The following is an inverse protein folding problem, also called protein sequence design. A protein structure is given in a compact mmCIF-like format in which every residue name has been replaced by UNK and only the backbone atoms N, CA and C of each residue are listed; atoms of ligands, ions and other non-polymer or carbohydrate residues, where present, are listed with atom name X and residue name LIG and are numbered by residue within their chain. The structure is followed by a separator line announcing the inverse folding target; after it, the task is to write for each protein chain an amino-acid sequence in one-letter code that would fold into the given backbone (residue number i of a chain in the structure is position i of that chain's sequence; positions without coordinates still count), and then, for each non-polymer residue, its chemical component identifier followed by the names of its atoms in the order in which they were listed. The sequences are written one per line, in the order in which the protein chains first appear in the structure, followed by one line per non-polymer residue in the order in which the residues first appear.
data_IF_071781475252
#
_entry.id   IF_071781475252
#
_cell.length_a   1.000
_cell.length_b   1.000
_cell.length_c   1.000
_cell.angle_alpha   90.00
_cell.angle_beta   90.00
_cell.angle_gamma   90.00
#
_symmetry.space_group_name_H-M   'P 1'
#
loop_
_entity.id
_entity.type
_entity.pdbx_description
1 polymer ?
#
# COMPACT_ATOMS: atom_id res chain seq x y z
N UNK A 1 -19.63 1.41 -1.75
CA UNK A 1 -18.56 1.31 -0.69
C UNK A 1 -17.48 2.09 -1.55
N UNK A 2 -17.28 1.70 -2.82
CA UNK A 2 -15.68 2.36 -3.34
C UNK A 2 -16.09 3.51 -4.24
N UNK A 3 -16.95 4.23 -3.21
CA UNK A 3 -17.51 5.46 -4.05
C UNK A 3 -17.51 6.40 -5.29
N UNK A 4 -18.02 7.49 -5.56
CA UNK A 4 -18.41 8.18 -6.82
C UNK A 4 -17.72 7.80 -8.09
N UNK A 5 -16.37 8.01 -7.55
CA UNK A 5 -15.79 7.38 -8.79
C UNK A 5 -15.58 6.63 -9.34
N UNK A 6 -15.86 5.24 -8.49
CA UNK A 6 -15.72 4.10 -9.19
C UNK A 6 -16.85 3.68 -10.20
N UNK A 7 -17.54 4.43 -11.16
CA UNK A 7 -17.79 4.20 -12.13
C UNK A 7 -17.22 4.70 -13.17
N UNK A 8 -16.11 5.47 -12.96
CA UNK A 8 -15.14 6.45 -13.98
C UNK A 8 -14.33 5.70 -14.39
N UNK A 9 -13.93 5.22 -16.07
CA UNK A 9 -12.96 4.38 -15.95
C UNK A 9 -12.06 5.14 -15.90
N UNK A 10 -10.36 4.36 -15.44
CA UNK A 10 -9.55 4.97 -15.20
C UNK A 10 -9.10 5.31 -13.62
N UNK A 11 -10.17 5.67 -12.76
CA UNK A 11 -9.97 5.80 -11.57
C UNK A 11 -9.44 4.68 -11.02
N UNK A 12 -8.98 4.83 -9.53
CA UNK A 12 -8.26 4.38 -8.62
C UNK A 12 -9.34 3.21 -8.11
N UNK A 13 -10.75 4.01 -7.50
CA UNK A 13 -11.39 3.58 -7.27
C UNK A 13 -12.17 2.44 -8.30
N UNK A 14 -12.42 2.72 -9.48
CA UNK A 14 -12.66 1.87 -10.79
C UNK A 14 -11.57 0.57 -11.06
N UNK A 15 -10.93 0.93 -10.84
CA UNK A 15 -9.20 -0.64 -10.75
C UNK A 15 -9.54 -1.00 -9.38
N UNK A 16 -9.92 -0.50 -8.34
CA UNK A 16 -9.96 -1.62 -7.07
C UNK A 16 -11.65 -2.39 -7.62
N UNK A 17 -12.43 -1.65 -7.64
CA UNK A 17 -13.50 -2.57 -7.98
C UNK A 17 -13.26 -3.85 -9.10
N UNK A 18 -12.93 -2.77 -10.35
CA UNK A 18 -12.20 -4.30 -11.12
C UNK A 18 -11.22 -5.32 -11.00
N UNK A 19 -10.06 -5.29 -10.11
CA UNK A 19 -10.07 -5.86 -9.50
C UNK A 19 -10.21 -7.03 -8.57
N UNK A 20 -11.53 -6.58 -7.75
CA UNK A 20 -12.23 -7.39 -6.72
C UNK A 20 -13.04 -8.58 -8.14
N UNK A 21 -13.69 -7.67 -8.87
CA UNK A 21 -14.03 -8.55 -10.26
C UNK A 21 -13.07 -9.90 -10.64
N UNK A 22 -11.91 -9.26 -11.25
CA UNK A 22 -10.90 -10.37 -11.29
C UNK A 22 -10.70 -11.38 -10.45
N UNK A 23 -10.26 -11.12 -9.29
CA UNK A 23 -10.68 -11.58 -7.77
C UNK A 23 -11.51 -13.31 -7.95
N UNK A 24 -13.13 -12.62 -7.95
CA UNK A 24 -14.16 -13.15 -7.89
C UNK A 24 -14.05 -14.24 -9.44
N UNK A 25 -13.24 -14.36 -10.29
CA UNK A 25 -12.76 -15.15 -11.81
C UNK A 25 -11.90 -15.78 -11.72
N UNK A 26 -11.12 -15.88 -10.75
CA UNK A 26 -9.69 -17.19 -10.31
C UNK A 26 -8.31 -16.16 -11.52
N UNK A 27 -8.50 -14.84 -11.43
CA UNK A 27 -7.39 -13.82 -11.74
C UNK A 27 -6.70 -13.93 -10.47
N UNK A 28 -5.49 -14.70 -10.59
CA UNK A 28 -3.79 -15.70 -9.65
C UNK A 28 -3.37 -13.85 -9.49
N UNK A 29 -2.75 -13.24 -10.38
CA UNK A 29 -2.45 -11.84 -10.04
C UNK A 29 -2.43 -10.51 -10.54
N UNK A 30 -3.24 -9.61 -9.33
CA UNK A 30 -3.42 -8.68 -10.18
C UNK A 30 -2.86 -7.16 -9.32
N UNK A 31 -2.42 -6.33 -10.40
CA UNK A 31 -1.70 -4.84 -10.06
C UNK A 31 -2.49 -3.69 -10.15
N UNK A 32 -2.79 -3.25 -9.14
CA UNK A 32 -3.02 -2.05 -9.29
C UNK A 32 -2.82 -0.52 -8.81
N UNK A 33 -2.51 0.23 -9.95
CA UNK A 33 -1.14 1.42 -9.67
C UNK A 33 -1.96 2.79 -9.67
N UNK A 34 -1.69 3.78 -8.35
CA UNK A 34 -2.10 4.76 -8.69
C UNK A 34 -0.39 5.86 -8.29
N UNK A 35 -0.41 6.63 -9.47
CA UNK A 35 0.46 7.60 -9.29
C UNK A 35 0.34 8.89 -8.70
N UNK A 36 1.38 9.67 -8.56
CA UNK A 36 1.62 10.91 -8.27
C UNK A 36 1.92 11.07 -7.25
N UNK A 37 2.65 10.13 -6.17
CA UNK A 37 3.12 10.27 -4.81
C UNK A 37 4.77 10.69 -4.58
N UNK A 38 5.18 10.91 -5.79
CA UNK A 38 6.91 11.62 -5.23
C UNK A 38 6.57 13.42 -5.98
N UNK A 39 6.43 13.71 -4.00
CA UNK A 39 5.99 15.57 -3.82
C UNK A 39 7.39 15.58 -3.19
N UNK A 40 8.28 16.04 -4.36
CA UNK A 40 9.80 17.44 -3.84
C UNK A 40 9.06 18.37 -3.81
N UNK A 41 7.86 18.72 -3.77
CA UNK A 41 7.28 20.27 -3.33
C UNK A 41 5.70 19.45 -3.06
N UNK A 42 5.07 21.03 -2.90
CA UNK A 42 3.55 20.67 -2.96
C UNK A 42 3.09 19.66 -1.77
N UNK A 43 3.87 19.01 -1.10
CA UNK A 43 3.84 18.20 -0.54
C UNK A 43 2.02 17.97 0.68
N UNK A 44 1.91 19.31 0.99
CA UNK A 44 0.55 19.73 2.03
C UNK A 44 -0.94 19.02 1.43
N UNK A 45 -0.63 20.00 -0.03
CA UNK A 45 -1.71 19.74 -0.54
C UNK A 45 -2.16 18.69 -1.64
N UNK A 46 -0.68 18.38 -1.92
CA UNK A 46 -0.52 16.65 -2.99
C UNK A 46 -1.26 15.81 -2.21
N UNK A 47 -0.60 15.63 -1.15
CA UNK A 47 -0.89 14.09 0.11
C UNK A 47 -2.35 14.06 0.39
N UNK A 48 -2.99 14.73 0.51
CA UNK A 48 -4.63 15.32 0.96
C UNK A 48 -5.52 14.56 -0.27
N UNK A 49 -5.01 14.90 -1.49
CA UNK A 49 -5.36 14.65 -2.78
C UNK A 49 -5.16 13.00 -3.20
N UNK A 50 -4.51 13.07 -2.73
CA UNK A 50 -3.59 11.38 -3.40
C UNK A 50 -4.56 10.90 -2.23
N UNK A 51 -4.43 10.82 -0.83
CA UNK A 51 -5.07 10.09 -0.07
C UNK A 51 -6.45 10.12 -0.03
N UNK A 52 -7.22 10.95 -0.49
CA UNK A 52 -8.95 11.09 -0.92
C UNK A 52 -9.06 10.34 -1.85
N UNK A 53 -8.45 10.47 -2.96
CA UNK A 53 -8.29 9.10 -3.94
C UNK A 53 -8.46 7.87 -3.70
N UNK A 54 -7.13 7.28 -2.48
CA UNK A 54 -7.28 6.08 -2.71
C UNK A 54 -7.64 5.61 -0.70
N UNK A 55 -7.83 6.18 -0.07
CA UNK A 55 -8.15 5.66 1.35
C UNK A 55 -9.56 4.81 1.50
N UNK A 56 -10.91 5.08 0.66
CA UNK A 56 -11.77 4.89 0.41
C UNK A 56 -12.29 3.86 -0.36
N UNK A 57 -11.69 3.35 -1.19
CA UNK A 57 -11.44 2.62 -2.74
C UNK A 57 -10.49 1.22 -1.97
N UNK A 58 -9.19 1.46 -1.00
CA UNK A 58 -8.63 0.79 -0.76
C UNK A 58 -9.35 -0.15 0.55
N UNK A 59 -9.87 0.34 1.04
CA UNK A 59 -10.77 0.13 2.70
C UNK A 59 -11.83 -0.57 2.15
N UNK A 60 -12.70 -0.53 0.37
CA UNK A 60 -13.51 -1.17 0.02
C UNK A 60 -13.04 -2.05 -0.40
N UNK A 61 -11.92 -2.32 -0.94
CA UNK A 61 -11.29 -3.46 -1.51
C UNK A 61 -11.62 -4.66 -0.59
N UNK A 62 -11.14 -4.02 0.47
CA UNK A 62 -10.20 -5.42 1.57
C UNK A 62 -11.83 -5.86 1.92
N UNK A 63 -12.85 -4.98 2.37
CA UNK A 63 -14.12 -5.46 2.91
C UNK A 63 -15.07 -5.53 1.89
N UNK A 64 -14.96 -5.21 0.59
CA UNK A 64 -15.72 -6.67 -0.76
C UNK A 64 -15.52 -7.90 -0.60
N UNK A 65 -14.00 -8.01 -0.91
CA UNK A 65 -13.54 -9.10 -0.32
C UNK A 65 -13.66 -9.90 0.80
N UNK A 66 -13.83 -9.86 1.97
CA UNK A 66 -14.09 -10.00 3.05
C UNK A 66 -15.57 -10.46 3.38
N UNK A 67 -16.35 -9.61 2.73
CA UNK A 67 -17.80 -9.87 2.68
C UNK A 67 -18.46 -11.08 1.62
N UNK A 68 -17.61 -11.33 0.85
CA UNK A 68 -17.59 -12.71 -0.32
C UNK A 68 -17.03 -13.78 0.00
N UNK A 69 -16.21 -13.74 1.37
CA UNK A 69 -15.54 -15.06 1.87
C UNK A 69 -13.95 -14.95 0.59
N UNK A 70 -13.61 -14.22 -0.19
CA UNK A 70 -12.80 -14.17 -1.19
C UNK A 70 -11.37 -13.75 -0.32
N UNK A 71 -11.52 -12.90 0.82
CA UNK A 71 -9.77 -12.20 1.76
C UNK A 71 -9.27 -13.42 2.44
N UNK A 72 -9.48 -14.67 2.87
CA UNK A 72 -9.07 -15.86 3.22
C UNK A 72 -8.02 -16.54 1.92
N UNK A 73 -8.47 -16.36 1.04
CA UNK A 73 -7.65 -16.82 -0.20
C UNK A 73 -7.40 -15.83 -1.19
N UNK A 74 -7.08 -14.86 -0.94
CA UNK A 74 -6.74 -13.03 -1.55
C UNK A 74 -5.49 -12.87 -0.56
N UNK A 75 -4.40 -12.47 -0.63
CA UNK A 75 -3.32 -11.84 -0.36
C UNK A 75 -3.46 -10.54 -1.01
N UNK A 76 -4.22 -9.13 -0.05
CA UNK A 76 -4.13 -8.00 -0.29
C UNK A 76 -2.78 -7.30 0.11
N UNK A 77 -1.97 -6.48 -0.71
CA UNK A 77 -0.44 -6.01 -0.52
C UNK A 77 -0.91 -4.27 -0.67
N UNK A 78 -0.38 -3.35 -0.08
CA UNK A 78 -0.76 -1.91 -0.55
C UNK A 78 1.32 -1.81 0.20
N UNK A 79 1.83 -0.59 -0.76
CA UNK A 79 3.04 0.19 -0.63
C UNK A 79 3.63 0.73 -1.35
N UNK A 80 4.53 1.43 -1.18
CA UNK A 80 5.55 2.19 -2.46
C UNK A 80 6.72 1.35 -2.44
N UNK A 81 7.89 1.79 -3.61
CA UNK A 81 8.84 1.26 -3.89
C UNK A 81 9.52 1.48 -2.65
N UNK A 82 9.60 2.47 -2.16
CA UNK A 82 10.44 3.08 -0.63
C UNK A 82 9.73 3.83 0.14
N UNK A 83 10.31 4.74 1.12
CA UNK A 83 9.86 6.06 2.07
C UNK A 83 10.28 7.18 1.53
N UNK A 84 9.92 7.94 2.16
CA UNK A 84 10.29 9.11 2.38
C UNK A 84 10.86 9.74 3.62
N UNK A 85 11.66 10.76 3.62
CA UNK A 85 12.61 11.28 4.48
C UNK A 85 11.86 12.43 5.48
N UNK A 86 12.28 12.09 6.75
CA UNK A 86 11.23 13.44 7.80
C UNK A 86 11.82 14.49 7.37
N UNK A 87 13.23 14.91 7.29
CA UNK A 87 13.25 16.30 6.90
C UNK A 87 12.48 16.81 5.34
N UNK A 88 12.14 17.88 5.39
CA UNK A 88 11.74 18.76 4.26
C UNK A 88 12.65 19.01 3.48
N UNK A 89 12.27 18.83 2.33
CA UNK A 89 13.22 19.49 1.21
C UNK A 89 12.30 20.18 0.10
N UNK A 90 12.86 21.23 -1.01
CA UNK A 90 12.50 22.11 -1.70
C UNK A 90 11.80 23.32 -0.99
N UNK A 91 11.10 23.80 -1.40
CA UNK A 91 10.97 25.41 -1.01
C UNK A 91 11.11 26.33 0.04
N UNK A 92 10.45 25.25 1.31
CA UNK A 92 10.68 25.00 3.09
C UNK A 92 9.55 25.89 3.76
N UNK A 93 8.73 26.21 3.16
CA UNK A 93 7.46 26.92 3.46
C UNK A 93 6.79 25.67 4.31
N UNK A 94 5.54 26.73 5.63
CA UNK A 94 4.83 25.86 5.72
C UNK A 94 3.79 24.98 5.22
N UNK A 95 3.82 26.17 3.72
CA UNK A 95 2.30 25.52 3.24
C UNK A 95 3.28 24.99 1.40
N UNK A 96 4.02 25.01 1.62
CA UNK A 96 5.12 24.48 0.10
C UNK A 96 6.38 23.64 0.73
N UNK A 97 6.39 22.61 0.65
CA UNK A 97 7.63 21.37 0.59
C UNK A 97 7.42 20.19 0.42
N UNK A 98 8.58 19.82 -0.08
CA UNK A 98 8.29 18.25 -0.38
C UNK A 98 9.43 17.33 0.87
N UNK A 99 9.53 16.32 0.52
CA UNK A 99 10.07 14.94 0.75
C UNK A 99 10.67 14.26 0.30
N UNK A 100 12.36 13.75 0.28
CA UNK A 100 13.49 13.11 -0.44
C UNK A 100 12.51 11.61 -0.21
N UNK A 101 13.58 10.63 -1.25
CA UNK A 101 13.44 9.35 -1.41
C UNK A 101 14.14 8.78 0.15
N UNK A 102 13.56 7.70 0.67
CA UNK A 102 14.22 7.10 2.21
C UNK A 102 14.30 5.58 2.09
N UNK A 103 14.93 4.95 1.27
CA UNK A 103 15.05 3.78 0.89
C UNK A 103 14.76 2.94 2.24
N UNK A 104 15.61 3.22 3.05
CA UNK A 104 15.46 2.34 4.29
C UNK A 104 14.49 1.95 5.39
N UNK A 105 13.79 2.87 5.36
CA UNK A 105 12.69 3.26 6.13
C UNK A 105 11.11 2.96 5.34
N UNK A 106 10.41 2.15 5.83
CA UNK A 106 9.10 2.47 5.09
C UNK A 106 8.01 1.62 5.84
N UNK A 107 7.05 1.88 5.77
CA UNK A 107 5.73 0.73 6.27
C UNK A 107 5.52 0.19 4.77
N UNK A 108 4.80 -1.27 4.83
CA UNK A 108 3.79 -1.80 4.06
C UNK A 108 2.09 -2.57 4.94
N UNK A 109 1.53 -2.29 4.42
CA UNK A 109 0.21 -3.36 4.78
C UNK A 109 0.05 -4.49 3.75
N UNK A 110 -0.30 -5.81 5.10
CA UNK A 110 -0.99 -6.92 4.07
C UNK A 110 -2.07 -6.98 4.64
N UNK A 111 -3.41 -7.68 3.53
CA UNK A 111 -4.73 -8.14 3.96
C UNK A 111 -4.70 -9.65 3.33
N UNK A 112 -5.47 -10.51 4.58
CA UNK A 112 -6.12 -11.93 3.67
C UNK A 112 -4.60 -12.60 3.19
N UNK A 113 -5.54 -13.61 2.83
CA UNK A 113 -4.64 -14.51 1.89
C UNK A 113 -3.63 -15.27 3.19
N UNK A 114 -4.30 -15.36 4.50
CA UNK A 114 -3.44 -16.22 5.85
C UNK A 114 -2.41 -15.35 6.62
N UNK A 115 -2.22 -14.21 6.18
CA UNK A 115 -1.78 -13.01 6.93
C UNK A 115 -2.77 -12.86 8.56
N UNK A 116 -1.99 -12.55 9.85
CA UNK A 116 -2.42 -12.48 10.93
C UNK A 116 -3.15 -11.08 10.63
N UNK A 117 -4.35 -10.50 11.27
CA UNK A 117 -4.70 -9.22 11.50
C UNK A 117 -4.32 -8.46 12.79
N UNK A 118 -4.39 -7.08 12.39
CA UNK A 118 -4.22 -6.95 14.07
C UNK A 118 -2.67 -6.34 14.43
N UNK A 119 -1.99 -6.88 13.41
CA UNK A 119 -0.29 -6.89 13.93
C UNK A 119 0.27 -5.78 12.90
N UNK A 120 1.21 -5.06 14.43
CA UNK A 120 2.01 -4.47 13.63
C UNK A 120 3.41 -5.26 13.96
N UNK A 121 4.38 -4.78 12.80
CA UNK A 121 5.97 -5.50 13.20
C UNK A 121 6.91 -4.72 12.47
N UNK A 122 7.92 -4.38 13.46
CA UNK A 122 8.69 -3.93 13.44
C UNK A 122 8.32 -2.44 13.89
N UNK A 123 9.54 -1.81 14.07
CA UNK A 123 9.30 -0.12 14.73
C UNK A 123 10.89 1.06 14.38
N UNK A 124 9.94 1.75 14.17
CA UNK A 124 11.29 2.72 13.82
C UNK A 124 11.51 3.43 15.14
N UNK A 125 13.02 4.14 14.72
CA UNK A 125 13.11 5.22 15.93
C UNK A 125 11.87 6.73 16.01
N UNK A 126 12.15 7.31 16.85
CA UNK A 126 11.33 8.76 16.96
C UNK A 126 10.81 9.67 15.74
N UNK A 127 12.30 9.69 14.98
CA UNK A 127 11.98 10.23 13.66
C UNK A 127 11.47 9.98 12.25
N UNK A 128 11.43 8.56 12.48
CA UNK A 128 10.95 7.41 11.54
C UNK A 128 12.29 7.43 9.97
N UNK A 129 13.69 7.22 10.53
CA UNK A 129 14.68 7.69 10.16
C UNK A 129 15.67 5.98 9.90
N UNK A 130 15.69 5.33 10.94
CA UNK A 130 15.72 4.25 10.84
C UNK A 130 15.43 2.95 11.25
N UNK A 131 15.13 1.99 11.25
CA UNK A 131 14.10 0.70 11.62
C UNK A 131 15.45 0.50 12.73
N UNK A 132 15.00 0.16 14.14
CA UNK A 132 15.77 -0.07 15.31
C UNK A 132 14.51 -1.09 16.07
N UNK A 133 13.68 -1.91 15.31
CA UNK A 133 13.14 -3.49 16.37
C UNK A 133 12.74 -3.76 15.09
N UNK A 134 13.12 -5.11 15.19
CA UNK A 134 12.23 -6.44 14.11
C UNK A 134 12.47 -5.83 12.20
N UNK A 135 13.37 -5.35 12.09
CA UNK A 135 13.75 -5.16 10.91
C UNK A 135 13.68 -6.25 9.54
N UNK A 136 12.62 -5.29 8.46
CA UNK A 136 12.31 -6.73 7.70
C UNK A 136 13.10 -6.28 6.22
N UNK A 137 13.67 -7.32 5.95
CA UNK A 137 14.57 -7.58 4.23
C UNK A 137 13.54 -7.87 3.34
N UNK A 138 13.96 -6.96 2.19
CA UNK A 138 13.11 -6.97 1.09
C UNK A 138 12.84 -8.32 0.75
N UNK A 139 14.46 -9.29 1.40
CA UNK A 139 13.65 -11.22 0.82
C UNK A 139 12.77 -11.60 1.42
N UNK A 140 13.11 -11.14 3.06
CA UNK A 140 12.37 -11.80 3.87
C UNK A 140 10.49 -11.51 3.42
N UNK A 141 10.81 -10.07 3.10
CA UNK A 141 9.15 -10.07 2.38
C UNK A 141 8.58 -10.95 1.51
N UNK A 142 9.72 -11.00 0.23
CA UNK A 142 9.17 -11.44 -1.17
C UNK A 142 9.06 -12.99 -0.37
N UNK A 143 10.14 -13.93 0.68
CA UNK A 143 9.81 -15.24 1.01
C UNK A 143 8.84 -15.41 1.44
N UNK A 144 7.99 -14.84 2.71
CA UNK A 144 6.63 -14.44 3.16
C UNK A 144 5.73 -14.55 2.32
N UNK A 145 5.55 -13.38 0.96
CA UNK A 145 4.69 -13.42 0.00
C UNK A 145 4.80 -14.81 -1.21
N UNK A 146 6.08 -15.14 -1.32
CA UNK A 146 5.62 -16.64 -1.92
C UNK A 146 6.09 -18.10 -1.13
N UNK A 147 5.34 -17.73 0.20
CA UNK A 147 5.11 -19.01 1.02
C UNK A 147 3.22 -19.00 0.69
N UNK A 148 3.10 -17.73 1.10
CA UNK A 148 1.69 -17.40 1.18
C UNK A 148 0.86 -17.74 -0.32
N UNK A 149 1.78 -17.64 -0.94
CA UNK A 149 1.05 -18.42 -2.18
C UNK A 149 1.30 -19.70 -2.63
N UNK A 150 2.02 -20.54 -1.80
CA UNK A 150 2.14 -21.83 -1.71
C UNK A 150 3.77 -21.88 -2.68
N UNK A 151 4.24 -21.33 -2.77
CA UNK A 151 5.95 -21.11 -3.59
C UNK A 151 6.94 -21.43 -2.93
N UNK A 152 7.61 -22.81 -3.10
CA UNK A 152 8.88 -22.35 -2.11
C UNK A 152 9.96 -21.46 -2.90
N UNK A 153 9.64 -20.39 -1.70
CA UNK A 153 11.35 -19.18 -2.21
C UNK A 153 12.70 -20.35 -2.69
N UNK A 154 12.96 -21.35 -1.84
CA UNK A 154 14.38 -22.00 -1.82
C UNK A 154 14.44 -22.85 -3.33
N UNK A 155 13.64 -22.60 -3.80
CA UNK A 155 13.93 -23.54 -5.11
C UNK A 155 14.23 -22.74 -6.55
#
# INVERSE_FOLDING_TARGET
MYGEQATQPGTFAANCLLARRMAERDVRFIQVFHRGWDHHGGLPKNIRRQAGEVDQPAWALVQDLKQRGLLDDTLVIWGGEFGRTVYSQGTLTRSDYGRDHHPRCYSMWFAGGGTAGGVSYGRTDDFSYNIVENPVHIRDRNATILHLLGIDHRR
#
